data_IF_133492440206
#
_entry.id   IF_133492440206
#
_cell.length_a   1.000
_cell.length_b   1.000
_cell.length_c   1.000
_cell.angle_alpha   90.00
_cell.angle_beta   90.00
_cell.angle_gamma   90.00
#
_symmetry.space_group_name_H-M   'P 1'
#
loop_
_entity.id
_entity.type
_entity.pdbx_description
1 polymer ?
#
# COMPACT_ATOMS: atom_id res chain seq x y z
N UNK A 1 -36.31 -8.70 14.57
CA UNK A 1 -35.58 -9.91 13.48
C UNK A 1 -35.89 -10.99 13.19
N UNK A 2 -36.15 -11.82 12.34
CA UNK A 2 -36.18 -13.20 12.21
C UNK A 2 -34.51 -13.50 11.93
N UNK A 3 -33.88 -14.62 13.46
CA UNK A 3 -32.52 -15.40 12.50
C UNK A 3 -32.68 -15.57 11.21
N UNK A 4 -31.51 -15.03 10.51
CA UNK A 4 -31.71 -15.60 9.12
C UNK A 4 -31.12 -17.27 8.82
N UNK A 5 -30.30 -17.76 10.14
CA UNK A 5 -30.23 -18.77 9.95
C UNK A 5 -31.61 -20.18 10.05
N UNK A 6 -32.48 -19.29 10.47
CA UNK A 6 -33.80 -20.22 10.62
C UNK A 6 -34.37 -20.76 8.87
N UNK A 7 -33.87 -21.05 7.99
CA UNK A 7 -33.92 -21.52 6.40
C UNK A 7 -35.33 -20.82 6.00
N UNK A 8 -36.06 -19.67 6.50
CA UNK A 8 -36.68 -19.24 6.39
C UNK A 8 -36.61 -18.05 4.70
N UNK A 9 -37.53 -18.85 3.58
CA UNK A 9 -37.09 -17.40 1.97
C UNK A 9 -37.53 -16.09 2.44
N UNK A 10 -36.74 -15.12 2.59
CA UNK A 10 -37.37 -14.09 2.21
C UNK A 10 -38.35 -13.82 1.87
N UNK A 11 -39.37 -13.48 2.40
CA UNK A 11 -40.30 -12.80 2.32
C UNK A 11 -39.89 -11.11 1.34
N UNK A 12 -39.98 -10.90 0.29
CA UNK A 12 -39.91 -9.79 -0.71
C UNK A 12 -40.81 -9.08 -0.46
N UNK A 13 -41.62 -9.07 0.15
CA UNK A 13 -42.74 -7.71 0.51
C UNK A 13 -42.50 -6.99 1.99
N UNK A 14 -41.97 -7.24 2.72
CA UNK A 14 -41.32 -6.80 3.97
C UNK A 14 -39.76 -6.94 4.36
N UNK A 15 -39.32 -5.55 4.96
CA UNK A 15 -38.31 -5.25 5.41
C UNK A 15 -37.84 -6.43 6.62
N UNK A 16 -36.63 -7.31 6.98
CA UNK A 16 -36.49 -8.31 7.44
C UNK A 16 -36.00 -7.48 8.93
N UNK A 17 -36.67 -8.62 10.23
CA UNK A 17 -36.82 -8.34 11.61
C UNK A 17 -35.98 -9.28 11.75
N UNK A 18 -35.18 -8.98 12.61
CA UNK A 18 -33.89 -9.88 13.22
C UNK A 18 -34.14 -9.97 14.54
N UNK A 19 -34.33 -10.87 15.38
CA UNK A 19 -34.71 -11.56 16.53
C UNK A 19 -33.07 -11.57 17.46
N UNK A 20 -32.84 -11.26 18.64
CA UNK A 20 -31.63 -11.41 19.01
C UNK A 20 -30.42 -10.87 18.15
N UNK A 21 -30.55 -9.93 17.53
CA UNK A 21 -29.29 -9.14 17.25
C UNK A 21 -29.54 -7.88 17.85
N UNK A 22 -28.20 -7.82 18.54
CA UNK A 22 -27.84 -6.71 19.41
C UNK A 22 -26.72 -6.02 18.77
N UNK A 23 -26.60 -5.36 19.09
CA UNK A 23 -25.46 -3.96 18.61
C UNK A 23 -25.23 -2.83 20.03
N UNK A 24 -24.12 -3.27 20.22
CA UNK A 24 -24.02 -2.61 21.62
C UNK A 24 -22.89 -1.80 21.54
N UNK A 25 -23.17 -0.41 21.87
CA UNK A 25 -22.00 0.39 21.75
C UNK A 25 -21.15 0.63 23.49
N UNK A 26 -20.10 0.62 23.48
CA UNK A 26 -19.24 0.29 24.61
C UNK A 26 -19.19 1.73 25.46
N UNK A 27 -19.38 2.18 26.81
CA UNK A 27 -18.76 2.92 27.47
C UNK A 27 -17.67 3.31 27.04
N UNK A 28 -16.87 4.45 27.24
CA UNK A 28 -15.94 5.17 26.57
C UNK A 28 -14.93 4.35 27.31
N UNK A 29 -14.92 4.07 28.56
CA UNK A 29 -14.06 3.76 29.84
C UNK A 29 -13.59 1.99 29.23
N UNK A 30 -14.46 1.56 28.41
CA UNK A 30 -14.40 -0.26 27.94
C UNK A 30 -13.77 -0.43 26.94
N UNK A 31 -13.59 0.77 25.94
CA UNK A 31 -12.95 1.01 24.57
C UNK A 31 -11.53 0.97 24.62
N UNK A 32 -10.95 -0.10 24.25
CA UNK A 32 -9.39 -0.41 24.23
C UNK A 32 -8.96 0.10 23.36
N UNK A 33 -7.49 0.92 23.97
CA UNK A 33 -6.71 1.54 22.52
C UNK A 33 -6.82 1.23 21.18
N UNK A 34 -7.42 1.57 20.08
CA UNK A 34 -7.80 1.18 18.78
C UNK A 34 -8.94 0.19 18.80
N UNK A 35 -9.63 0.26 19.76
CA UNK A 35 -10.60 -0.94 19.51
C UNK A 35 -12.37 0.02 18.66
N UNK A 36 -12.70 -0.75 18.82
CA UNK A 36 -14.07 -0.46 17.87
C UNK A 36 -14.68 0.11 18.92
N UNK A 37 -16.17 1.14 18.61
CA UNK A 37 -16.64 1.97 19.86
C UNK A 37 -17.98 0.58 19.89
N UNK A 38 -18.39 -0.39 18.87
CA UNK A 38 -19.22 -0.88 18.27
C UNK A 38 -18.85 -2.29 18.50
N UNK A 39 -19.88 -3.22 19.52
CA UNK A 39 -19.77 -4.64 19.51
C UNK A 39 -20.67 -5.56 18.84
N UNK A 40 -20.28 -5.84 17.68
CA UNK A 40 -21.45 -6.95 17.37
C UNK A 40 -21.21 -8.01 17.74
N UNK A 41 -22.57 -9.20 17.08
CA UNK A 41 -22.78 -10.59 16.70
C UNK A 41 -21.54 -11.25 16.51
N UNK A 42 -20.68 -11.76 17.33
CA UNK A 42 -20.25 -13.04 16.79
C UNK A 42 -20.48 -13.77 15.86
N UNK A 43 -19.80 -13.26 14.34
CA UNK A 43 -20.13 -14.81 13.51
C UNK A 43 -21.53 -14.28 12.62
N UNK A 44 -22.34 -13.22 13.22
CA UNK A 44 -23.46 -12.66 12.08
C UNK A 44 -22.99 -11.76 11.47
N UNK A 45 -23.08 -11.28 10.24
CA UNK A 45 -23.18 -10.19 9.13
C UNK A 45 -23.49 -8.98 9.99
N UNK A 46 -23.38 -7.88 9.27
CA UNK A 46 -23.80 -6.31 9.38
C UNK A 46 -25.21 -6.36 8.57
N UNK A 47 -26.02 -6.05 9.38
CA UNK A 47 -27.01 -5.37 8.75
C UNK A 47 -27.92 -4.27 9.12
N UNK A 48 -28.35 -3.59 7.99
CA UNK A 48 -28.92 -2.23 7.59
C UNK A 48 -30.06 -2.27 8.71
N UNK A 49 -30.02 -0.47 9.17
CA UNK A 49 -30.34 -0.19 10.64
C UNK A 49 -32.01 0.18 9.95
N UNK A 50 -32.98 0.46 10.46
CA UNK A 50 -33.87 1.26 9.85
C UNK A 50 -34.87 1.49 11.51
N UNK A 51 -34.93 3.03 11.51
CA UNK A 51 -35.41 3.06 12.68
C UNK A 51 -36.95 2.94 12.67
N UNK A 52 -37.98 2.81 13.85
CA UNK A 52 -39.32 2.62 13.77
C UNK A 52 -39.82 3.90 12.77
N UNK A 53 -39.96 5.10 13.22
CA UNK A 53 -40.73 5.91 12.20
C UNK A 53 -40.65 5.46 10.76
N UNK A 54 -39.34 5.34 10.48
CA UNK A 54 -39.24 4.96 9.32
C UNK A 54 -40.14 3.51 8.61
N UNK A 55 -39.86 2.18 9.40
CA UNK A 55 -40.40 1.24 9.39
C UNK A 55 -41.90 1.57 9.36
N UNK A 56 -42.93 2.56 10.06
CA UNK A 56 -44.04 2.88 9.84
C UNK A 56 -44.03 3.14 8.74
N UNK A 57 -43.56 4.11 7.92
CA UNK A 57 -43.96 4.84 7.24
C UNK A 57 -43.70 3.47 5.64
N UNK A 58 -42.82 2.52 6.06
CA UNK A 58 -43.16 1.05 4.79
C UNK A 58 -44.09 0.79 4.81
N UNK A 59 -44.57 0.55 6.05
CA UNK A 59 -45.84 -0.01 6.16
C UNK A 59 -46.85 0.33 6.30
N UNK A 60 -46.88 1.82 5.44
CA UNK A 60 -48.07 2.40 5.61
C UNK A 60 -47.79 2.90 4.17
N UNK A 61 -46.65 2.59 3.47
CA UNK A 61 -46.34 2.70 2.01
C UNK A 61 -46.40 4.48 1.83
N UNK A 62 -45.97 5.02 2.41
CA UNK A 62 -45.93 6.40 2.20
C UNK A 62 -44.72 6.90 1.58
N UNK A 63 -44.66 7.71 0.99
CA UNK A 63 -44.03 8.56 -0.16
C UNK A 63 -42.63 9.06 1.10
N UNK A 64 -41.49 9.02 0.51
CA UNK A 64 -40.56 9.69 1.05
C UNK A 64 -39.15 10.56 0.18
N UNK A 65 -39.54 11.63 0.35
CA UNK A 65 -39.14 12.54 -0.44
C UNK A 65 -37.02 12.22 -0.28
N UNK A 66 -36.74 12.36 1.01
CA UNK A 66 -35.44 12.34 1.12
C UNK A 66 -34.96 11.39 1.97
N UNK A 67 -34.48 9.90 1.41
CA UNK A 67 -33.57 8.97 2.25
C UNK A 67 -32.21 9.49 2.37
N UNK A 68 -31.77 8.93 3.86
CA UNK A 68 -30.52 9.34 4.08
C UNK A 68 -30.12 7.84 4.41
N UNK A 69 -28.74 7.80 3.97
CA UNK A 69 -27.93 6.42 3.87
C UNK A 69 -26.89 7.14 4.57
N UNK A 70 -26.64 6.83 6.37
CA UNK A 70 -25.27 7.49 6.92
C UNK A 70 -24.40 6.13 7.37
N UNK A 71 -23.36 6.49 7.74
CA UNK A 71 -22.33 5.47 8.90
C UNK A 71 -22.92 5.46 10.28
N UNK A 72 -23.45 4.13 11.18
CA UNK A 72 -23.89 4.22 12.34
C UNK A 72 -25.17 4.30 12.79
N UNK A 73 -25.27 3.28 13.82
CA UNK A 73 -26.85 3.41 13.93
C UNK A 73 -27.59 3.85 15.00
N UNK A 74 -26.89 5.03 15.86
CA UNK A 74 -27.25 6.42 16.76
C UNK A 74 -27.30 7.26 15.63
N UNK A 75 -26.94 7.60 14.61
CA UNK A 75 -26.85 8.85 14.33
C UNK A 75 -28.40 8.47 13.57
N UNK A 76 -28.98 7.26 12.82
CA UNK A 76 -29.79 6.60 12.11
C UNK A 76 -30.98 7.35 12.87
N UNK A 77 -30.62 6.66 14.23
CA UNK A 77 -31.64 7.03 15.71
C UNK A 77 -32.13 7.85 15.55
N UNK A 78 -30.97 9.09 15.61
CA UNK A 78 -30.81 10.66 16.04
C UNK A 78 -31.23 11.60 14.93
N UNK A 79 -31.10 10.76 13.61
CA UNK A 79 -32.11 11.96 12.76
C UNK A 79 -33.78 11.24 12.88
N UNK A 80 -33.68 10.21 12.96
CA UNK A 80 -35.26 10.02 13.13
C UNK A 80 -35.83 10.73 13.90
N UNK A 81 -35.22 10.98 15.16
CA UNK A 81 -35.77 11.63 16.62
C UNK A 81 -36.40 13.24 15.84
N UNK A 82 -35.50 13.51 15.06
CA UNK A 82 -35.92 14.92 14.70
C UNK A 82 -36.60 15.06 12.73
N UNK A 83 -37.32 13.93 12.77
CA UNK A 83 -37.83 13.30 11.81
C UNK A 83 -37.41 13.38 10.10
N UNK A 84 -36.23 12.80 10.32
CA UNK A 84 -35.56 12.68 9.04
C UNK A 84 -35.53 11.02 8.34
N UNK A 85 -35.81 10.35 7.44
CA UNK A 85 -35.69 9.67 7.14
C UNK A 85 -34.56 8.79 6.62
N UNK A 86 -33.84 7.98 7.88
CA UNK A 86 -32.61 8.04 7.50
C UNK A 86 -32.16 6.20 8.10
N UNK A 87 -31.75 5.52 7.25
CA UNK A 87 -30.62 4.42 7.61
C UNK A 87 -29.23 4.16 7.92
N UNK A 88 -29.37 4.04 9.09
CA UNK A 88 -28.26 3.29 9.66
C UNK A 88 -27.25 2.62 9.00
N UNK A 89 -25.76 2.15 8.51
CA UNK A 89 -25.01 1.52 8.32
C UNK A 89 -23.88 0.80 9.21
N UNK A 90 -23.37 -0.43 9.55
CA UNK A 90 -22.32 -0.53 10.26
C UNK A 90 -21.09 -0.45 10.00
N UNK A 91 -20.83 0.50 8.77
CA UNK A 91 -19.61 0.91 8.47
C UNK A 91 -19.86 1.76 6.92
N UNK A 92 -18.80 2.64 6.61
CA UNK A 92 -18.86 3.19 5.27
C UNK A 92 -19.03 2.46 4.37
N UNK A 93 -18.10 1.26 4.14
CA UNK A 93 -18.03 0.40 3.15
C UNK A 93 -18.93 -0.90 2.66
N UNK A 94 -20.30 -0.93 4.10
CA UNK A 94 -21.18 -1.89 4.03
C UNK A 94 -22.45 -1.36 3.30
N UNK A 95 -22.53 -0.59 2.49
CA UNK A 95 -23.56 -0.26 1.90
C UNK A 95 -24.39 -1.26 0.47
N UNK A 96 -23.57 -2.06 0.42
CA UNK A 96 -23.73 -3.81 -0.07
C UNK A 96 -23.42 -4.48 0.80
N UNK A 97 -24.47 -5.47 0.03
CA UNK A 97 -24.23 -6.59 1.30
C UNK A 97 -22.63 -7.88 0.56
N UNK A 98 -22.02 -8.05 1.26
CA UNK A 98 -20.72 -8.40 1.42
C UNK A 98 -20.41 -9.86 0.53
N UNK A 99 -21.56 -10.55 0.65
CA UNK A 99 -21.30 -11.61 -0.45
C UNK A 99 -21.83 -11.21 -1.78
N UNK A 100 -23.33 -10.92 -1.98
CA UNK A 100 -23.71 -10.70 -3.89
C UNK A 100 -22.94 -9.12 -4.11
N UNK A 101 -22.22 -8.37 -3.05
CA UNK A 101 -21.88 -6.97 -3.84
C UNK A 101 -22.72 -6.22 -4.25
N UNK A 102 -24.36 -6.81 -3.82
CA UNK A 102 -25.65 -6.02 -4.54
C UNK A 102 -25.64 -5.01 -3.41
N UNK A 103 -26.86 -4.20 -3.53
CA UNK A 103 -27.19 -3.04 -2.53
C UNK A 103 -28.24 -4.06 -1.88
N UNK A 104 -28.36 -3.68 -0.34
CA UNK A 104 -29.45 -4.48 0.52
C UNK A 104 -30.37 -4.84 0.00
N UNK A 105 -31.35 -6.16 0.11
CA UNK A 105 -32.33 -6.20 -0.84
C UNK A 105 -33.44 -5.12 0.37
N UNK A 106 -33.13 -5.19 1.53
CA UNK A 106 -34.28 -4.35 1.93
C UNK A 106 -34.34 -2.97 2.06
N UNK A 107 -33.20 -2.56 1.75
CA UNK A 107 -32.77 -0.68 1.09
C UNK A 107 -33.78 -0.83 -0.11
N UNK A 108 -33.42 -1.74 -1.07
CA UNK A 108 -34.18 -1.94 -2.63
C UNK A 108 -35.45 -1.43 -2.27
N UNK A 109 -36.32 -2.45 -1.47
CA UNK A 109 -37.73 -2.70 -1.24
C UNK A 109 -37.81 -1.70 -0.67
N UNK A 110 -37.32 -0.88 0.27
CA UNK A 110 -37.56 0.57 0.81
C UNK A 110 -38.10 1.75 -0.32
N UNK A 111 -36.81 2.07 -0.80
CA UNK A 111 -36.77 3.09 -2.32
C UNK A 111 -38.12 2.41 -2.77
N UNK A 112 -38.22 1.36 -3.91
CA UNK A 112 -39.45 0.99 -4.56
C UNK A 112 -40.76 1.07 -3.80
N UNK A 113 -40.85 0.67 -2.48
CA UNK A 113 -42.54 0.66 -1.87
C UNK A 113 -42.82 2.00 -1.34
N UNK A 114 -41.99 3.20 -1.06
CA UNK A 114 -42.07 4.15 -0.38
C UNK A 114 -41.49 5.08 -1.78
N UNK A 115 -41.34 4.98 -2.71
CA UNK A 115 -41.01 5.56 -3.85
C UNK A 115 -39.94 6.58 -4.06
N UNK A 116 -39.03 6.66 -3.14
CA UNK A 116 -37.47 7.81 -2.36
C UNK A 116 -37.49 8.28 -3.90
N UNK A 117 -37.88 9.58 -4.08
CA UNK A 117 -37.26 10.82 -4.60
C UNK A 117 -35.70 10.84 -4.88
N UNK A 118 -34.93 11.26 -3.73
CA UNK A 118 -33.60 11.54 -3.24
C UNK A 118 -33.07 10.20 -2.58
N UNK A 119 -31.80 9.82 -2.99
CA UNK A 119 -30.94 9.65 -1.86
C UNK A 119 -29.58 10.38 -1.56
N UNK A 120 -29.46 10.65 -0.21
CA UNK A 120 -28.24 11.42 0.00
C UNK A 120 -27.23 10.48 1.20
N UNK A 121 -26.10 10.24 0.45
CA UNK A 121 -24.84 9.70 1.05
C UNK A 121 -24.51 10.30 2.04
N UNK A 122 -24.90 10.27 3.27
CA UNK A 122 -23.96 11.20 4.43
C UNK A 122 -23.40 11.17 4.97
N UNK A 123 -22.06 11.17 4.64
CA UNK A 123 -20.65 11.22 5.92
C UNK A 123 -20.08 11.96 7.22
N UNK A 124 -19.33 11.85 7.73
CA UNK A 124 -18.67 12.57 9.09
C UNK A 124 -18.37 13.16 8.41
N UNK A 125 -18.08 14.69 9.51
CA UNK A 125 -17.21 16.20 8.57
C UNK A 125 -15.92 15.56 8.39
N UNK A 126 -15.40 14.68 8.60
CA UNK A 126 -13.89 14.08 8.41
C UNK A 126 -13.53 13.14 7.15
N UNK A 127 -14.50 12.82 6.76
CA UNK A 127 -14.40 12.09 5.36
C UNK A 127 -13.67 12.26 4.35
N UNK A 128 -12.82 13.41 4.15
CA UNK A 128 -11.75 13.63 3.30
C UNK A 128 -10.01 14.01 4.08
N UNK A 129 -10.13 13.51 5.37
CA UNK A 129 -9.08 13.96 5.98
C UNK A 129 -7.93 12.76 5.84
N UNK A 130 -6.96 12.82 5.68
CA UNK A 130 -5.78 11.99 5.31
C UNK A 130 -5.26 11.61 7.22
N UNK A 131 -5.10 10.23 7.00
CA UNK A 131 -5.09 9.32 8.62
C UNK A 131 -3.79 10.22 8.83
N UNK A 132 -3.97 10.57 10.52
CA UNK A 132 -2.64 11.04 11.08
C UNK A 132 -1.94 9.76 11.89
N UNK A 133 -2.28 8.65 11.58
CA UNK A 133 -1.65 7.55 11.75
C UNK A 133 -0.61 7.28 10.45
N UNK A 134 -1.35 7.60 9.22
CA UNK A 134 -0.33 7.14 7.85
C UNK A 134 0.69 8.27 8.25
N UNK A 135 -0.06 9.05 8.56
CA UNK A 135 1.10 10.40 8.26
C UNK A 135 2.76 10.03 9.24
N UNK A 136 2.11 9.94 10.40
CA UNK A 136 3.07 9.24 11.50
C UNK A 136 4.06 8.53 10.82
N UNK A 137 3.33 7.53 10.13
CA UNK A 137 3.94 6.24 10.27
C UNK A 137 5.05 6.44 8.42
N UNK A 138 4.45 7.57 8.18
CA UNK A 138 5.21 7.61 6.21
C UNK A 138 4.39 6.22 5.51
N UNK A 139 2.98 5.67 6.00
CA UNK A 139 2.64 5.16 4.72
C UNK A 139 1.47 6.02 3.52
N UNK A 140 1.12 4.93 2.75
CA UNK A 140 0.32 5.88 1.95
C UNK A 140 -0.51 6.67 2.05
N UNK A 141 -0.88 8.32 2.32
CA UNK A 141 -1.95 8.99 2.81
C UNK A 141 -3.07 8.97 1.93
N UNK A 142 -3.13 8.65 0.49
CA UNK A 142 -4.54 8.63 0.01
C UNK A 142 -5.07 7.38 -0.02
N UNK A 143 -4.96 6.20 1.13
CA UNK A 143 -5.66 5.18 1.43
C UNK A 143 -6.95 5.16 1.79
N UNK A 144 -7.08 6.68 3.05
CA UNK A 144 -8.37 6.67 3.83
C UNK A 144 -9.02 7.67 2.65
N UNK A 145 -9.03 8.48 1.70
CA UNK A 145 -9.58 9.61 1.32
C UNK A 145 -10.32 8.39 -0.11
N UNK A 146 -9.31 7.11 -0.44
CA UNK A 146 -9.55 6.52 -1.82
C UNK A 146 -10.48 5.58 -1.37
N UNK A 147 -10.89 4.81 0.20
CA UNK A 147 -11.97 4.05 0.78
C UNK A 147 -12.74 4.84 0.48
N UNK A 148 -13.13 5.75 1.12
CA UNK A 148 -14.07 6.84 1.05
C UNK A 148 -14.72 6.81 -0.36
N UNK A 149 -13.90 7.63 -1.28
CA UNK A 149 -14.09 7.88 -2.56
C UNK A 149 -15.32 6.40 -3.15
N UNK A 150 -14.56 5.57 -2.85
CA UNK A 150 -14.62 3.75 -3.54
C UNK A 150 -15.88 3.56 -3.08
N UNK A 151 -16.09 3.66 -1.50
CA UNK A 151 -17.69 3.11 -1.39
C UNK A 151 -18.38 3.92 -1.65
N UNK A 152 -18.66 5.25 -1.66
CA UNK A 152 -19.56 6.87 -2.04
C UNK A 152 -19.81 6.12 -3.72
N UNK A 153 -18.80 6.10 -4.61
CA UNK A 153 -18.67 5.49 -5.89
C UNK A 153 -19.07 4.39 -5.82
N UNK A 154 -18.90 2.94 -5.49
CA UNK A 154 -19.84 1.96 -5.11
C UNK A 154 -20.99 2.05 -5.06
N UNK A 155 -21.78 2.46 -3.75
CA UNK A 155 -22.83 2.80 -3.70
C UNK A 155 -23.98 3.15 -4.77
N UNK A 156 -23.02 4.78 -5.41
CA UNK A 156 -23.73 5.33 -6.30
C UNK A 156 -24.07 4.48 -7.41
N UNK A 157 -23.29 3.71 -7.97
CA UNK A 157 -23.01 2.35 -8.86
C UNK A 157 -24.18 1.69 -8.58
N UNK A 158 -24.47 0.68 -7.72
CA UNK A 158 -25.74 0.16 -7.11
C UNK A 158 -27.32 1.00 -7.32
N UNK A 159 -27.33 2.45 -6.86
CA UNK A 159 -28.23 3.12 -6.81
C UNK A 159 -29.03 4.02 -8.43
N UNK A 160 -28.17 3.61 -9.34
CA UNK A 160 -28.23 4.01 -10.79
C UNK A 160 -29.64 3.96 -11.22
N UNK A 161 -29.45 2.44 -11.26
CA UNK A 161 -30.48 1.21 -11.79
C UNK A 161 -32.07 1.82 -10.91
N UNK A 162 -32.30 2.88 -10.57
CA UNK A 162 -33.42 3.50 -9.73
C UNK A 162 -33.32 4.91 -10.81
N UNK A 163 -34.19 4.65 -11.82
CA UNK A 163 -33.56 5.52 -12.99
C UNK A 163 -34.22 7.08 -12.52
N UNK A 164 -35.28 7.65 -11.74
CA UNK A 164 -35.99 8.36 -11.41
C UNK A 164 -35.64 9.30 -10.11
N UNK A 165 -34.35 8.11 -9.37
CA UNK A 165 -33.64 8.68 -7.84
C UNK A 165 -32.86 9.71 -7.91
N UNK A 166 -32.96 10.74 -7.62
CA UNK A 166 -31.66 11.64 -7.22
C UNK A 166 -30.82 11.36 -6.29
N UNK A 167 -29.50 11.17 -6.74
CA UNK A 167 -28.21 10.47 -5.91
C UNK A 167 -27.60 12.09 -5.40
N UNK A 168 -27.23 11.91 -4.36
CA UNK A 168 -26.63 12.97 -3.20
C UNK A 168 -24.89 12.37 -2.55
N UNK A 169 -24.06 12.94 -3.13
CA UNK A 169 -23.21 12.45 -1.43
C UNK A 169 -22.83 14.01 -0.82
N UNK A 170 -23.06 13.80 0.87
CA UNK A 170 -22.82 15.27 1.40
C UNK A 170 -22.36 14.42 2.49
N UNK A 171 -21.84 15.86 3.55
CA UNK A 171 -20.70 15.69 4.54
C UNK A 171 -20.97 16.85 5.58
N UNK A 172 -20.92 16.66 6.69
CA UNK A 172 -20.96 17.67 8.05
C UNK A 172 -19.73 18.92 7.43
N UNK A 173 -20.21 20.26 7.55
CA UNK A 173 -19.56 21.03 7.62
C UNK A 173 -18.02 21.69 8.99
N UNK A 174 -18.07 20.20 9.10
CA UNK A 174 -17.35 19.92 10.93
C UNK A 174 -16.48 21.90 11.00
N UNK A 175 -15.39 22.11 10.29
CA UNK A 175 -14.61 22.87 10.19
C UNK A 175 -15.37 25.06 10.34
N UNK A 176 -16.63 24.81 9.89
CA UNK A 176 -17.33 25.67 9.78
C UNK A 176 -18.48 25.98 10.75
N UNK A 177 -18.25 24.99 11.44
CA UNK A 177 -19.26 25.36 12.81
C UNK A 177 -18.83 25.03 13.95
N UNK A 178 -19.76 25.40 15.11
CA UNK A 178 -19.50 25.78 16.22
C UNK A 178 -19.34 24.28 17.09
N UNK A 179 -18.44 24.01 18.06
CA UNK A 179 -17.86 22.73 18.55
C UNK A 179 -17.79 21.93 17.83
N UNK A 180 -17.33 22.19 16.27
CA UNK A 180 -16.45 21.15 15.23
C UNK A 180 -17.32 19.75 15.45
N UNK A 181 -19.06 19.71 15.47
CA UNK A 181 -19.67 18.66 15.02
C UNK A 181 -19.15 17.45 13.72
N UNK A 182 -19.06 16.33 14.01
CA UNK A 182 -18.46 15.09 13.26
C UNK A 182 -19.90 14.40 12.01
N UNK A 183 -20.52 13.83 13.18
CA UNK A 183 -21.44 13.34 12.97
C UNK A 183 -22.40 13.66 12.94
N UNK A 184 -24.02 13.37 12.14
CA UNK A 184 -25.33 13.74 12.65
C UNK A 184 -25.89 13.65 13.67
N UNK A 185 -25.57 13.31 14.78
CA UNK A 185 -25.88 12.66 16.28
C UNK A 185 -25.25 14.28 17.04
N UNK A 186 -23.92 14.67 16.55
CA UNK A 186 -23.49 15.48 17.27
C UNK A 186 -23.88 16.57 16.81
N UNK A 187 -23.82 17.11 15.95
CA UNK A 187 -25.16 18.56 15.07
C UNK A 187 -26.16 18.59 15.77
N UNK A 188 -27.34 17.41 15.59
CA UNK A 188 -28.28 17.65 16.18
C UNK A 188 -28.47 17.46 17.58
N UNK A 189 -28.05 17.32 18.53
CA UNK A 189 -27.52 16.98 20.08
C UNK A 189 -26.47 17.90 20.47
N UNK A 190 -25.84 19.15 19.98
CA UNK A 190 -24.95 20.21 20.06
C UNK A 190 -25.85 21.43 20.70
N UNK A 191 -25.79 21.47 21.63
CA UNK A 191 -26.43 22.83 22.55
C UNK A 191 -26.73 23.97 21.41
N UNK A 192 -26.04 23.99 20.82
CA UNK A 192 -25.31 26.15 20.23
C UNK A 192 -26.54 25.39 19.16
N UNK A 193 -27.05 24.74 18.39
CA UNK A 193 -28.02 24.22 17.01
C UNK A 193 -29.33 23.66 17.54
N UNK A 194 -29.32 24.16 18.60
CA UNK A 194 -30.78 23.61 19.45
C UNK A 194 -32.41 24.59 18.48
N UNK A 195 -31.68 25.62 18.30
CA UNK A 195 -32.66 26.42 17.67
C UNK A 195 -32.65 26.40 16.09
N UNK A 196 -31.45 25.36 15.68
CA UNK A 196 -31.55 25.75 14.00
C UNK A 196 -31.93 24.50 13.64
N UNK A 197 -32.72 23.26 14.60
CA UNK A 197 -32.85 21.98 13.80
C UNK A 197 -33.83 22.36 12.57
N UNK A 198 -34.53 22.72 12.08
CA UNK A 198 -35.79 23.24 11.19
C UNK A 198 -34.42 23.45 9.84
N UNK A 199 -33.06 24.28 10.65
CA UNK A 199 -32.67 24.95 9.16
C UNK A 199 -31.65 23.76 8.72
N UNK A 200 -31.45 23.07 9.58
CA UNK A 200 -30.20 21.34 9.35
C UNK A 200 -30.98 20.60 8.59
N UNK A 201 -32.49 20.43 8.89
CA UNK A 201 -33.27 19.47 8.31
C UNK A 201 -33.48 19.97 7.10
N UNK A 202 -33.51 21.32 6.92
CA UNK A 202 -33.99 21.75 5.41
C UNK A 202 -32.59 21.66 4.57
N UNK A 203 -31.47 22.25 5.12
CA UNK A 203 -30.51 22.15 4.06
C UNK A 203 -30.07 20.54 3.87
N UNK A 204 -30.42 19.45 4.52
CA UNK A 204 -30.15 18.10 4.09
C UNK A 204 -31.30 17.72 2.93
N UNK A 205 -32.06 17.89 3.27
CA UNK A 205 -33.66 17.40 2.28
C UNK A 205 -33.51 18.07 1.46
N UNK A 206 -34.07 19.56 1.08
CA UNK A 206 -34.41 20.57 0.24
C UNK A 206 -33.89 20.33 -1.24
N UNK A 207 -34.62 20.69 -2.22
CA UNK A 207 -33.46 20.34 -3.63
C UNK A 207 -32.30 21.60 -4.13
N UNK A 208 -32.87 22.88 -3.07
CA UNK A 208 -31.98 23.90 -3.14
C UNK A 208 -30.79 23.84 -2.21
N UNK A 209 -29.60 23.42 -2.34
CA UNK A 209 -28.41 23.17 -1.77
C UNK A 209 -28.06 24.74 -1.35
N UNK A 210 -28.47 25.00 0.25
CA UNK A 210 -28.10 26.23 1.20
C UNK A 210 -26.88 25.77 1.37
N UNK A 211 -25.92 24.59 1.73
CA UNK A 211 -24.43 24.60 2.14
C UNK A 211 -23.86 25.35 3.35
N UNK A 212 -25.30 25.23 4.30
CA UNK A 212 -25.09 26.12 5.84
C UNK A 212 -24.31 24.68 6.65
N UNK A 213 -24.86 24.08 6.60
CA UNK A 213 -24.67 22.48 7.74
C UNK A 213 -23.49 21.70 7.14
N UNK A 214 -24.37 21.35 5.47
CA UNK A 214 -23.93 20.16 4.64
C UNK A 214 -23.26 20.89 3.62
N UNK A 215 -21.65 19.98 3.01
CA UNK A 215 -21.58 20.17 1.57
C UNK A 215 -22.25 19.30 1.24
N UNK A 216 -22.90 19.06 0.04
CA UNK A 216 -23.89 18.52 -1.11
C UNK A 216 -23.42 18.71 -2.31
N UNK A 217 -24.00 17.57 -2.76
CA UNK A 217 -22.76 17.34 -4.65
C UNK A 217 -23.77 16.10 -5.03
N UNK A 218 -24.91 16.82 -6.15
CA UNK A 218 -24.82 15.45 -7.02
C UNK A 218 -24.10 14.45 -7.90
N UNK A 219 -24.26 13.32 -7.59
CA UNK A 219 -22.97 12.62 -7.76
C UNK A 219 -23.78 11.07 -9.01
N UNK A 220 -24.43 11.42 -9.27
CA UNK A 220 -25.75 10.77 -10.32
C UNK A 220 -24.62 11.07 -11.45
N UNK A 221 -24.55 11.73 -12.27
CA UNK A 221 -23.97 12.31 -13.61
C UNK A 221 -22.58 12.82 -13.39
N UNK A 222 -22.29 12.66 -12.01
CA UNK A 222 -20.76 13.69 -11.66
C UNK A 222 -19.46 13.04 -11.13
N UNK A 223 -19.46 11.70 -11.28
CA UNK A 223 -18.77 11.23 -10.45
C UNK A 223 -17.46 11.77 -10.79
N UNK A 224 -16.66 12.41 -12.02
CA UNK A 224 -15.64 13.18 -12.01
C UNK A 224 -15.10 13.99 -11.20
N UNK A 225 -16.04 14.53 -10.73
CA UNK A 225 -15.96 15.95 -9.31
C UNK A 225 -15.99 15.33 -8.16
N UNK A 226 -16.85 14.18 -8.02
CA UNK A 226 -16.37 13.76 -6.91
C UNK A 226 -14.91 12.93 -6.60
N UNK A 227 -13.99 12.76 -7.34
CA UNK A 227 -12.78 12.22 -7.25
C UNK A 227 -11.65 13.60 -7.29
N UNK A 228 -12.33 14.57 -7.82
CA UNK A 228 -11.24 15.92 -7.37
C UNK A 228 -11.82 16.83 -5.92
N UNK A 229 -12.89 16.48 -5.28
CA UNK A 229 -13.23 16.40 -4.22
C UNK A 229 -12.72 15.90 -2.76
N UNK A 230 -12.09 14.62 -3.30
CA UNK A 230 -11.47 14.30 -2.30
C UNK A 230 -9.68 13.84 -2.77
N UNK A 231 -9.86 15.08 -3.64
CA UNK A 231 -8.14 15.16 -4.22
C UNK A 231 -7.40 14.15 -4.75
N UNK A 232 -8.67 13.13 -5.57
CA UNK A 232 -7.66 12.08 -5.89
C UNK A 232 -7.28 12.16 -7.46
N UNK A 233 -7.51 13.33 -8.26
CA UNK A 233 -7.25 13.58 -9.49
C UNK A 233 -5.93 13.85 -9.81
N UNK A 234 -4.92 13.91 -9.29
CA UNK A 234 -3.48 13.94 -9.26
C UNK A 234 -3.16 14.54 -7.73
N UNK A 235 -1.53 14.21 -7.72
CA UNK A 235 -0.53 14.17 -6.48
C UNK A 235 -0.21 15.86 -5.90
N UNK A 236 -0.92 16.60 -6.98
CA UNK A 236 0.10 18.26 -7.27
C UNK A 236 -1.44 18.51 -6.52
N UNK A 237 -2.95 18.33 -7.12
CA UNK A 237 -4.26 18.46 -5.94
C UNK A 237 -4.24 17.97 -4.91
N UNK A 238 -3.50 16.56 -4.28
CA UNK A 238 -4.07 16.34 -2.95
C UNK A 238 -2.73 16.63 -1.81
N UNK A 239 -1.69 17.14 -3.00
CA UNK A 239 -0.67 17.97 -1.91
C UNK A 239 -1.05 19.36 -1.44
N UNK A 240 -1.40 20.32 -2.37
CA UNK A 240 -1.92 21.42 -2.41
C UNK A 240 -3.44 21.62 -1.28
N UNK A 241 -4.02 20.63 -1.19
CA UNK A 241 -5.10 20.03 -0.17
C UNK A 241 -4.01 19.98 1.42
N UNK A 242 -2.94 19.49 1.43
CA UNK A 242 -2.65 18.93 2.99
C UNK A 242 -1.38 19.21 3.44
N UNK A 243 -1.01 20.10 2.49
CA UNK A 243 0.70 21.26 2.27
C UNK A 243 0.97 21.21 4.05
N UNK A 244 -0.14 21.73 4.62
CA UNK A 244 0.04 22.60 5.91
C UNK A 244 0.24 20.98 6.97
N UNK A 245 -0.07 19.80 6.47
CA UNK A 245 -0.01 18.65 7.25
C UNK A 245 1.09 18.13 6.87
N UNK A 246 1.77 17.83 5.83
CA UNK A 246 2.72 17.32 5.21
C UNK A 246 4.26 18.07 5.08
N UNK A 247 3.76 19.36 4.89
CA UNK A 247 4.92 20.28 4.88
C UNK A 247 5.63 19.82 3.49
N UNK A 248 7.21 20.15 3.46
CA UNK A 248 8.33 19.76 3.12
C UNK A 248 8.89 18.22 3.06
N UNK A 249 8.08 17.22 3.87
CA UNK A 249 8.53 16.39 3.86
C UNK A 249 8.55 15.00 3.06
N UNK A 250 9.09 13.99 2.86
CA UNK A 250 8.49 12.68 1.40
C UNK A 250 6.91 12.43 2.19
N UNK A 251 6.58 11.76 1.27
CA UNK A 251 4.62 11.28 1.77
C UNK A 251 4.82 10.79 0.99
N UNK A 252 3.46 9.73 0.84
CA UNK A 252 3.19 8.51 -0.02
C UNK A 252 2.22 8.53 -0.91
N UNK A 253 1.84 8.76 -1.99
CA UNK A 253 0.61 9.09 -2.65
C UNK A 253 0.55 8.30 -3.74
N UNK A 254 -0.86 7.02 -3.85
CA UNK A 254 -1.38 5.81 -4.45
C UNK A 254 -0.26 4.96 -4.63
N UNK A 255 0.73 4.49 -3.65
CA UNK A 255 2.02 3.56 -4.02
C UNK A 255 3.30 4.46 -3.98
N UNK A 256 3.26 5.57 -4.31
CA UNK A 256 4.35 6.18 -4.96
C UNK A 256 5.08 7.33 -3.82
N UNK A 257 6.43 7.31 -3.59
CA UNK A 257 7.19 8.68 -2.96
C UNK A 257 6.89 9.61 -3.86
N UNK A 258 6.70 10.67 -3.02
CA UNK A 258 6.79 11.91 -3.67
C UNK A 258 7.13 12.88 -2.45
N UNK A 259 7.53 14.47 -3.09
CA UNK A 259 8.65 15.61 -2.01
C UNK A 259 8.18 16.60 -2.80
N UNK A 260 8.18 17.91 -2.48
CA UNK A 260 7.96 19.11 -3.11
C UNK A 260 8.67 19.65 -2.82
N UNK A 261 9.06 20.21 -4.27
CA UNK A 261 10.72 20.94 -4.46
C UNK A 261 10.17 22.21 -4.83
N UNK A 262 10.66 23.06 -3.52
CA UNK A 262 10.15 24.74 -3.71
C UNK A 262 11.18 25.90 -4.50
N UNK A 263 11.90 25.12 -5.28
CA UNK A 263 12.96 25.33 -6.33
C UNK A 263 12.53 25.62 -7.62
N UNK A 264 11.06 24.50 -8.00
CA UNK A 264 10.58 24.36 -9.05
C UNK A 264 9.19 24.81 -9.15
N UNK A 265 8.59 24.95 -7.83
CA UNK A 265 6.78 24.84 -7.29
C UNK A 265 6.32 23.84 -7.78
N UNK A 266 6.85 22.47 -7.15
CA UNK A 266 6.04 21.28 -7.68
C UNK A 266 6.37 20.48 -6.81
N UNK A 267 5.21 19.11 -7.48
CA UNK A 267 5.69 17.95 -6.24
C UNK A 267 6.19 16.89 -7.35
N UNK A 268 7.43 16.19 -6.79
CA UNK A 268 8.14 15.75 -7.77
C UNK A 268 8.52 14.04 -7.22
N UNK A 269 8.46 13.15 -7.90
CA UNK A 269 8.35 11.82 -7.37
C UNK A 269 10.11 11.65 -6.51
N UNK A 270 10.06 11.16 -5.54
CA UNK A 270 11.22 11.03 -4.84
C UNK A 270 11.05 9.46 -4.48
N UNK A 271 12.63 9.19 -4.79
CA UNK A 271 13.38 7.82 -4.42
C UNK A 271 14.06 7.25 -3.24
N UNK A 272 13.98 6.60 -2.16
CA UNK A 272 14.41 6.73 -0.59
C UNK A 272 15.76 6.02 -1.62
N UNK A 273 17.42 6.55 -0.80
CA UNK A 273 18.38 6.36 -1.01
C UNK A 273 18.46 4.88 -0.82
N UNK A 274 17.96 4.15 0.51
CA UNK A 274 18.50 2.96 0.72
C UNK A 274 17.62 1.78 -0.14
N UNK A 275 16.87 2.28 -0.50
CA UNK A 275 15.81 1.05 -1.34
C UNK A 275 16.59 0.72 -2.67
N UNK A 276 17.25 1.88 -3.28
CA UNK A 276 18.44 1.31 -4.43
C UNK A 276 19.33 0.66 -4.12
N UNK A 277 19.81 0.02 -2.76
CA UNK A 277 20.50 -0.78 -2.72
C UNK A 277 19.57 -2.20 -2.91
N UNK A 278 18.79 -2.41 -2.87
CA UNK A 278 17.75 -3.68 -2.99
C UNK A 278 17.39 -3.83 -4.22
N UNK A 279 17.37 -5.14 -4.50
CA UNK A 279 16.93 -5.70 -6.30
C UNK A 279 16.41 -7.06 -5.80
N UNK A 280 15.63 -6.93 -6.73
CA UNK A 280 14.45 -8.59 -6.74
C UNK A 280 14.59 -9.45 -7.93
N UNK A 281 15.29 -10.71 -8.01
CA UNK A 281 15.86 -11.53 -9.04
C UNK A 281 14.78 -12.41 -8.79
N UNK A 282 13.58 -12.69 -10.06
CA UNK A 282 12.64 -13.74 -9.87
C UNK A 282 11.23 -13.55 -8.50
N UNK A 283 11.56 -14.07 -8.07
CA UNK A 283 10.55 -13.82 -7.00
C UNK A 283 11.68 -13.48 -5.30
N UNK A 284 12.73 -13.60 -5.19
CA UNK A 284 13.91 -13.31 -4.22
C UNK A 284 14.08 -12.04 -4.34
N UNK A 285 14.13 -11.38 -3.11
CA UNK A 285 15.04 -9.66 -2.73
C UNK A 285 16.09 -10.36 -2.15
N UNK A 286 17.04 -9.26 -2.87
CA UNK A 286 18.65 -9.33 -2.30
C UNK A 286 19.04 -7.52 -1.78
N UNK A 287 19.84 -7.69 -0.54
CA UNK A 287 20.45 -6.54 -0.38
C UNK A 287 21.67 -6.08 -1.15
N UNK A 288 21.99 -4.62 -1.86
CA UNK A 288 23.72 -4.94 -1.48
C UNK A 288 24.55 -4.55 -1.10
N UNK A 289 24.91 -5.26 -0.35
CA UNK A 289 25.83 -4.83 1.26
C UNK A 289 27.01 -5.18 1.07
N UNK A 290 28.11 -3.67 1.66
CA UNK A 290 29.38 -3.53 1.73
C UNK A 290 29.85 -4.42 2.61
N UNK A 291 30.99 -5.22 2.56
CA UNK A 291 30.95 -6.76 3.71
C UNK A 291 32.67 -6.22 4.15
N UNK A 292 33.32 -5.90 4.64
CA UNK A 292 35.00 -5.81 4.76
C UNK A 292 35.12 -7.30 4.51
N UNK A 293 36.35 -7.17 3.70
CA UNK A 293 37.04 -8.67 3.95
C UNK A 293 38.15 -8.59 4.81
N UNK A 294 37.92 -9.30 5.61
CA UNK A 294 38.94 -9.69 7.03
C UNK A 294 40.30 -9.92 6.52
N UNK A 295 40.96 -10.78 5.24
CA UNK A 295 42.38 -10.39 5.10
C UNK A 295 42.77 -9.51 4.37
N UNK A 296 42.05 -8.24 3.95
CA UNK A 296 42.54 -7.14 2.89
C UNK A 296 41.73 -6.13 3.56
N UNK A 297 41.23 -5.90 4.37
CA UNK A 297 40.31 -4.49 4.56
C UNK A 297 40.23 -3.56 3.84
N UNK A 298 39.48 -4.11 2.42
CA UNK A 298 38.97 -3.67 1.03
C UNK A 298 37.12 -3.92 1.68
N UNK A 299 36.72 -3.12 1.46
CA UNK A 299 35.05 -3.02 1.35
C UNK A 299 34.64 -3.97 -0.15
N UNK A 300 34.09 -4.98 0.17
CA UNK A 300 33.43 -6.04 -0.97
C UNK A 300 31.87 -6.08 -1.16
N UNK A 301 31.47 -6.17 -2.25
CA UNK A 301 29.86 -5.68 -2.34
C UNK A 301 29.09 -7.03 -2.59
N UNK A 302 28.27 -7.72 -1.77
CA UNK A 302 27.79 -8.81 -1.92
C UNK A 302 26.18 -8.73 -1.54
N UNK A 303 25.34 -9.36 -2.52
CA UNK A 303 23.58 -9.69 -2.49
C UNK A 303 23.43 -10.47 -0.91
N UNK A 304 22.87 -10.02 -0.15
CA UNK A 304 22.64 -10.62 1.23
C UNK A 304 20.77 -10.98 0.90
N UNK A 305 20.72 -12.44 0.48
CA UNK A 305 19.07 -12.49 0.86
C UNK A 305 18.30 -11.78 1.84
N UNK A 306 17.18 -11.06 1.68
CA UNK A 306 16.25 -10.39 2.25
C UNK A 306 14.91 -10.89 1.97
N UNK A 307 14.07 -10.89 3.09
CA UNK A 307 12.80 -11.38 3.00
C UNK A 307 11.94 -10.38 2.83
N UNK A 308 10.81 -10.05 1.76
CA UNK A 308 10.34 -9.32 1.42
C UNK A 308 9.35 -8.53 2.48
N UNK A 309 8.90 -10.03 3.81
CA UNK A 309 8.41 -9.01 5.04
C UNK A 309 9.47 -8.07 5.95
N UNK A 310 10.65 -7.95 5.63
CA UNK A 310 11.59 -7.04 6.17
C UNK A 310 11.43 -6.11 5.79
N UNK A 311 11.61 -5.89 4.22
CA UNK A 311 11.43 -4.85 3.36
C UNK A 311 10.60 -3.62 3.64
N UNK A 312 9.25 -4.85 3.65
CA UNK A 312 7.76 -3.96 4.04
C UNK A 312 7.93 -3.28 5.64
N UNK A 313 8.29 -4.13 6.37
CA UNK A 313 8.43 -3.19 7.55
C UNK A 313 9.29 -2.26 7.64
N UNK A 314 10.66 -2.27 7.31
CA UNK A 314 11.37 -1.01 7.02
C UNK A 314 11.10 0.35 6.54
N UNK A 315 10.71 -0.32 5.19
CA UNK A 315 10.31 0.83 4.27
C UNK A 315 9.01 0.76 3.73
N UNK A 316 7.86 0.34 4.23
CA UNK A 316 6.92 0.18 3.95
C UNK A 316 6.45 -0.74 2.20
N UNK A 317 5.25 -1.01 2.39
CA UNK A 317 4.73 -1.72 0.94
C UNK A 317 4.96 -1.31 -0.22
N UNK A 318 4.75 0.62 0.22
CA UNK A 318 4.39 1.20 -1.35
C UNK A 318 6.09 1.43 -1.91
N UNK A 319 6.93 1.23 -1.46
CA UNK A 319 8.45 1.37 -1.56
C UNK A 319 8.72 -0.14 -2.67
N UNK A 320 8.40 -1.15 -2.40
CA UNK A 320 8.62 -2.12 -3.33
C UNK A 320 8.83 -1.96 -4.86
N UNK A 321 7.69 -0.69 -4.86
CA UNK A 321 7.95 -0.65 -6.31
C UNK A 321 9.55 0.06 -7.01
N UNK A 322 9.70 0.37 -6.21
CA UNK A 322 10.84 1.09 -5.92
C UNK A 322 12.10 -0.27 -6.64
N UNK A 323 11.92 -0.95 -6.16
CA UNK A 323 13.23 -1.91 -6.31
C UNK A 323 13.24 -2.29 -7.54
N UNK A 324 14.55 -2.29 -7.98
CA UNK A 324 14.99 -2.71 -8.96
C UNK A 324 14.65 -4.38 -9.72
N UNK A 325 13.92 -4.94 -10.48
CA UNK A 325 13.23 -5.82 -10.86
C UNK A 325 14.88 -6.96 -11.76
N UNK A 326 14.79 -7.69 -11.44
CA UNK A 326 15.45 -8.57 -12.94
C UNK A 326 14.98 -10.23 -12.96
N UNK A 327 15.42 -10.62 -14.13
CA UNK A 327 14.31 -12.20 -14.63
C UNK A 327 14.90 -12.82 -13.88
N UNK A 328 16.81 -13.09 -13.97
CA UNK A 328 17.53 -13.78 -13.14
C UNK A 328 18.83 -13.99 -13.05
N UNK A 329 19.48 -14.22 -12.45
CA UNK A 329 20.91 -14.11 -12.50
C UNK A 329 21.87 -14.81 -13.52
N UNK A 330 22.70 -13.79 -13.84
CA UNK A 330 23.46 -14.73 -15.32
C UNK A 330 25.04 -14.47 -14.45
N UNK A 331 25.99 -15.35 -14.81
CA UNK A 331 27.28 -15.11 -15.04
C UNK A 331 27.91 -14.86 -16.46
N UNK A 332 28.36 -14.01 -17.17
CA UNK A 332 28.93 -13.59 -18.27
C UNK A 332 29.86 -12.96 -18.01
N UNK A 333 31.05 -13.37 -17.93
CA UNK A 333 32.53 -12.84 -17.36
C UNK A 333 33.01 -11.84 -18.77
N UNK A 334 33.04 -10.59 -18.57
CA UNK A 334 33.42 -9.64 -19.95
C UNK A 334 34.61 -9.15 -18.97
N UNK A 335 35.81 -8.83 -19.00
CA UNK A 335 36.89 -7.74 -19.26
C UNK A 335 36.47 -6.70 -20.53
N UNK A 336 36.45 -6.89 -21.12
CA UNK A 336 36.47 -6.01 -22.09
C UNK A 336 34.92 -4.74 -22.52
N UNK A 337 33.82 -6.18 -22.78
CA UNK A 337 32.50 -5.51 -22.81
C UNK A 337 31.78 -6.01 -22.02
N UNK A 338 31.70 -5.29 -20.09
CA UNK A 338 31.24 -5.78 -19.52
C UNK A 338 29.70 -4.82 -19.20
N UNK A 339 28.63 -6.22 -18.73
CA UNK A 339 27.34 -5.48 -18.68
C UNK A 339 26.90 -6.14 -17.76
N UNK A 340 26.57 -4.60 -16.53
CA UNK A 340 26.03 -5.22 -15.55
C UNK A 340 24.29 -6.01 -15.47
N UNK A 341 23.77 -5.47 -16.58
CA UNK A 341 22.65 -6.05 -16.89
C UNK A 341 22.34 -6.63 -18.54
N UNK A 342 22.33 -7.66 -18.48
CA UNK A 342 21.89 -8.83 -19.95
C UNK A 342 20.57 -9.06 -19.63
N UNK A 343 20.05 -8.68 -21.01
CA UNK A 343 18.42 -8.99 -21.77
C UNK A 343 17.81 -9.20 -20.10
N UNK A 344 17.69 -8.11 -19.16
CA UNK A 344 16.81 -8.22 -18.05
C UNK A 344 17.21 -9.09 -17.26
N UNK A 345 18.18 -9.34 -17.03
CA UNK A 345 19.38 -10.17 -15.92
C UNK A 345 20.42 -9.42 -15.86
N UNK A 346 20.58 -9.82 -14.22
CA UNK A 346 21.30 -9.24 -13.62
C UNK A 346 22.74 -10.24 -13.11
N UNK A 347 24.01 -9.57 -13.88
CA UNK A 347 25.08 -9.89 -14.42
C UNK A 347 25.82 -10.29 -12.79
N UNK A 348 26.28 -11.50 -12.59
CA UNK A 348 27.19 -11.73 -10.92
C UNK A 348 28.33 -11.29 -11.10
N UNK A 349 29.00 -11.74 -12.36
CA UNK A 349 30.27 -11.23 -12.48
C UNK A 349 31.31 -9.64 -12.12
N UNK A 350 31.87 -9.51 -11.59
CA UNK A 350 32.08 -8.04 -11.59
C UNK A 350 33.09 -7.34 -12.18
N UNK A 351 33.20 -5.93 -12.69
CA UNK A 351 34.16 -5.77 -13.36
C UNK A 351 35.57 -5.33 -12.91
N UNK A 352 36.16 -5.78 -13.12
CA UNK A 352 38.00 -6.18 -12.87
C UNK A 352 38.39 -4.33 -13.03
N UNK A 353 38.80 -3.77 -11.38
CA UNK A 353 39.19 -2.59 -11.90
C UNK A 353 40.61 -1.97 -11.73
N UNK A 354 41.18 -3.08 -12.19
CA UNK A 354 42.73 -2.35 -12.53
C UNK A 354 43.40 -1.94 -13.66
N UNK A 355 43.67 -0.89 -13.65
CA UNK A 355 44.32 -0.06 -14.55
C UNK A 355 45.52 -1.01 -15.12
N UNK A 356 45.71 -1.52 -16.32
CA UNK A 356 47.02 -2.13 -17.02
C UNK A 356 48.42 -1.10 -17.00
N UNK A 357 49.06 -1.15 -16.70
CA UNK A 357 50.64 -0.16 -16.58
C UNK A 357 51.41 -1.42 -17.30
N UNK A 358 51.33 -0.96 -18.79
CA UNK A 358 52.42 -2.05 -19.15
C UNK A 358 54.18 -0.99 -19.26
N UNK A 359 54.68 -2.05 -18.48
CA UNK A 359 55.99 -1.85 -18.25
C UNK A 359 56.43 -1.94 -16.99
N UNK A 360 55.65 -1.92 -16.25
CA UNK A 360 55.85 -1.99 -14.67
C UNK A 360 56.80 -3.26 -14.34
N UNK A 361 57.56 -3.16 -13.99
CA UNK A 361 58.36 -4.11 -13.15
C UNK A 361 57.98 -5.13 -11.75
N UNK A 362 57.15 -6.35 -11.93
CA UNK A 362 56.54 -7.00 -10.97
C UNK A 362 57.79 -8.31 -10.62
N UNK A 363 58.60 -8.13 -10.01
CA UNK A 363 59.96 -9.19 -9.65
C UNK A 363 59.31 -10.35 -8.51
N UNK A 364 58.63 -9.48 -8.00
CA UNK A 364 57.71 -10.64 -7.13
C UNK A 364 57.33 -11.66 -7.71
N UNK A 365 56.18 -10.94 -8.17
CA UNK A 365 55.35 -11.75 -8.64
C UNK A 365 55.92 -12.86 -9.89
N UNK A 366 56.94 -12.62 -10.88
CA UNK A 366 57.81 -13.21 -11.05
C UNK A 366 58.89 -14.28 -10.97
N UNK A 367 59.24 -14.11 -9.52
CA UNK A 367 59.57 -15.27 -8.63
C UNK A 367 58.63 -16.08 -7.90
N UNK A 368 57.64 -15.67 -7.99
CA UNK A 368 56.49 -16.75 -7.22
C UNK A 368 56.15 -17.68 -8.65
N UNK A 369 55.85 -17.31 -9.94
CA UNK A 369 55.71 -17.67 -11.00
C UNK A 369 56.83 -19.14 -11.52
N UNK A 370 58.16 -18.44 -11.14
CA UNK A 370 59.20 -19.17 -11.32
C UNK A 370 59.01 -20.40 -10.28
N UNK A 371 59.04 -19.90 -8.89
CA UNK A 371 58.58 -21.10 -8.00
C UNK A 371 57.28 -22.12 -8.37
N UNK A 372 56.40 -21.82 -8.60
CA UNK A 372 55.36 -22.57 -8.94
C UNK A 372 55.70 -23.54 -9.70
N UNK A 373 55.82 -22.78 -11.05
CA UNK A 373 55.66 -23.35 -12.31
C UNK A 373 57.00 -24.40 -12.23
N UNK A 374 58.16 -23.84 -12.09
CA UNK A 374 59.39 -24.25 -12.55
C UNK A 374 59.63 -24.47 -13.62
N UNK A 375 60.32 -25.28 -14.39
CA UNK A 375 60.42 -25.39 -15.92
C UNK A 375 59.25 -25.05 -16.85
N UNK A 376 57.55 -25.34 -16.19
CA UNK A 376 56.65 -24.89 -16.88
C UNK A 376 55.98 -23.49 -16.73
N UNK A 377 57.41 -22.75 -16.45
CA UNK A 377 56.52 -21.13 -16.01
C UNK A 377 56.04 -20.49 -16.72
N UNK A 378 56.44 -20.64 -18.50
CA UNK A 378 55.58 -20.42 -19.41
C UNK A 378 54.37 -20.80 -19.72
N UNK A 379 54.19 -21.88 -19.58
CA UNK A 379 52.74 -22.56 -19.57
C UNK A 379 52.00 -21.75 -18.22
N UNK A 380 52.69 -21.85 -17.32
CA UNK A 380 52.00 -20.68 -16.32
C UNK A 380 51.45 -19.46 -16.63
N UNK A 381 52.00 -18.34 -17.57
CA UNK A 381 51.87 -17.25 -17.61
C UNK A 381 50.79 -17.79 -19.15
N UNK A 382 51.17 -18.50 -19.72
CA UNK A 382 49.99 -18.87 -20.86
C UNK A 382 48.42 -19.23 -20.19
N UNK A 383 48.39 -19.78 -18.56
CA UNK A 383 47.12 -20.30 -17.98
C UNK A 383 46.81 -19.02 -17.48
N UNK A 384 47.33 -18.45 -16.87
CA UNK A 384 46.77 -16.97 -15.88
C UNK A 384 46.58 -16.34 -17.52
N UNK A 385 47.21 -15.60 -18.57
CA UNK A 385 46.62 -15.06 -19.47
C UNK A 385 45.22 -15.50 -20.19
N UNK A 386 45.21 -16.71 -20.29
CA UNK A 386 43.95 -17.26 -20.92
C UNK A 386 42.61 -16.77 -19.74
N UNK A 387 43.33 -17.24 -18.06
CA UNK A 387 41.83 -17.27 -17.32
C UNK A 387 41.30 -15.35 -17.49
N UNK A 388 42.40 -14.65 -18.15
CA UNK A 388 41.88 -13.06 -17.73
C UNK A 388 41.80 -12.59 -19.75
N UNK A 389 41.62 -13.37 -20.99
CA UNK A 389 41.68 -12.80 -21.74
C UNK A 389 40.41 -13.78 -21.99
N UNK A 390 40.23 -14.54 -21.60
CA UNK A 390 39.44 -15.68 -22.54
C UNK A 390 38.26 -16.44 -21.01
N UNK A 391 38.11 -15.73 -20.11
CA UNK A 391 37.06 -16.37 -18.67
C UNK A 391 36.17 -17.56 -19.08
N UNK A 392 35.51 -17.37 -20.10
CA UNK A 392 34.59 -18.57 -20.49
C UNK A 392 35.22 -19.98 -21.02
N UNK A 393 36.50 -20.18 -21.49
CA UNK A 393 37.01 -20.98 -21.82
C UNK A 393 37.32 -22.55 -20.32
N UNK A 394 36.91 -23.79 -21.29
CA UNK A 394 37.07 -24.59 -20.23
C UNK A 394 38.40 -24.81 -20.32
N UNK A 395 39.50 -24.95 -19.23
CA UNK A 395 40.90 -24.93 -19.14
C UNK A 395 41.00 -26.21 -18.36
N UNK A 396 41.98 -26.51 -18.36
CA UNK A 396 42.67 -27.90 -17.53
C UNK A 396 42.52 -27.81 -16.10
N UNK A 397 42.19 -28.53 -15.15
CA UNK A 397 42.35 -27.99 -13.49
C UNK A 397 43.91 -28.32 -13.46
N UNK A 398 44.31 -27.04 -12.86
CA UNK A 398 45.57 -26.86 -12.08
C UNK A 398 45.76 -27.34 -10.67
N UNK A 399 46.19 -28.11 -10.76
CA UNK A 399 46.44 -28.94 -9.55
C UNK A 399 47.89 -28.19 -8.94
N UNK A 400 48.51 -28.10 -7.85
CA UNK A 400 49.70 -27.78 -7.19
C UNK A 400 49.73 -28.96 -6.02
N UNK A 401 50.72 -29.74 -5.98
CA UNK A 401 51.47 -30.42 -5.22
C UNK A 401 52.88 -30.46 -4.47
N UNK A 402 52.87 -30.58 -3.40
CA UNK A 402 53.98 -30.86 -2.74
C UNK A 402 54.09 -31.91 -1.97
N UNK A 403 55.23 -32.35 -1.62
CA UNK A 403 55.41 -33.23 -0.31
C UNK A 403 55.88 -32.21 1.22
N UNK A 404 56.44 -30.73 0.85
CA UNK A 404 56.88 -30.02 2.19
C UNK A 404 55.46 -28.73 2.28
N UNK A 405 55.36 -28.54 3.49
CA UNK A 405 54.45 -27.32 3.99
C UNK A 405 55.36 -25.36 3.34
N UNK A 406 54.47 -24.98 3.23
CA UNK A 406 54.73 -23.31 3.40
C UNK A 406 55.74 -23.18 1.75
N UNK A 407 55.66 -24.15 0.28
CA UNK A 407 55.67 -23.81 -0.74
C UNK A 407 55.42 -23.28 -1.41
N UNK A 408 54.28 -21.83 -1.05
CA UNK A 408 53.86 -20.73 -1.73
C UNK A 408 52.97 -21.42 -2.58
N UNK A 409 52.05 -22.43 -2.29
CA UNK A 409 51.02 -22.63 -2.78
C UNK A 409 49.57 -21.86 -2.76
N UNK A 410 49.50 -21.35 -1.27
CA UNK A 410 48.76 -20.60 -0.54
C UNK A 410 48.52 -19.02 -1.63
N UNK A 411 49.97 -18.25 -1.37
CA UNK A 411 50.39 -17.29 -1.65
C UNK A 411 49.95 -17.43 -3.41
N UNK A 412 50.16 -18.13 -4.01
CA UNK A 412 49.50 -18.55 -5.41
C UNK A 412 47.80 -18.52 -5.82
N UNK A 413 47.18 -19.19 -4.78
CA UNK A 413 45.84 -18.90 -4.66
C UNK A 413 45.21 -17.49 -4.75
N UNK A 414 46.29 -16.87 -3.44
CA UNK A 414 45.84 -15.28 -2.72
C UNK A 414 46.48 -14.34 -4.10
N UNK A 415 46.99 -14.70 -4.42
CA UNK A 415 47.37 -13.62 -5.81
C UNK A 415 46.25 -13.81 -7.49
N UNK A 416 46.22 -14.93 -7.15
CA UNK A 416 44.56 -15.19 -8.10
C UNK A 416 43.80 -14.63 -7.70
N UNK A 417 43.35 -14.63 -6.52
CA UNK A 417 42.08 -14.27 -5.87
C UNK A 417 42.28 -12.45 -5.65
N UNK A 418 43.73 -11.75 -5.47
CA UNK A 418 43.65 -10.56 -5.73
C UNK A 418 43.65 -10.31 -7.23
N UNK A 419 44.10 -10.46 -7.88
CA UNK A 419 44.02 -10.24 -9.53
C UNK A 419 42.21 -10.96 -9.52
N UNK A 420 41.63 -11.25 -9.29
CA UNK A 420 40.20 -12.03 -10.29
C UNK A 420 39.02 -11.16 -9.15
N UNK A 421 39.67 -10.59 -7.70
CA UNK A 421 38.76 -9.97 -7.10
C UNK A 421 37.40 -10.76 -6.74
N UNK A 422 36.40 -10.60 -6.52
CA UNK A 422 34.98 -11.40 -5.94
C UNK A 422 34.67 -12.29 -7.09
N UNK A 423 35.33 -12.38 -8.20
CA UNK A 423 34.93 -13.26 -9.43
C UNK A 423 36.16 -14.62 -9.05
N UNK A 424 36.52 -14.77 -7.77
CA UNK A 424 37.11 -15.81 -7.34
C UNK A 424 37.32 -16.13 -5.94
N UNK A 425 36.61 -17.28 -5.80
CA UNK A 425 36.45 -17.91 -4.54
C UNK A 425 37.06 -19.00 -4.31
N UNK A 426 37.58 -19.24 -2.77
CA UNK A 426 38.07 -20.08 -2.02
C UNK A 426 37.13 -20.87 -1.51
N UNK A 427 37.62 -22.35 -1.76
CA UNK A 427 36.30 -23.16 -1.40
C UNK A 427 37.19 -24.33 -0.50
N UNK A 428 36.40 -24.36 0.63
CA UNK A 428 37.21 -26.05 1.05
C UNK A 428 36.82 -27.23 0.67
N UNK A 429 37.23 -28.41 1.47
CA UNK A 429 37.23 -29.76 0.72
C UNK A 429 35.43 -30.43 1.12
N UNK A 430 34.62 -29.43 1.86
CA UNK A 430 33.38 -30.05 2.35
C UNK A 430 32.43 -29.58 1.29
N UNK A 431 32.95 -28.06 1.01
CA UNK A 431 32.34 -27.60 -0.33
C UNK A 431 31.96 -28.07 -1.57
N UNK A 432 33.27 -28.94 -2.24
CA UNK A 432 34.00 -29.18 -3.07
C UNK A 432 32.93 -30.86 -3.19
N UNK A 433 32.66 -31.44 -2.23
CA UNK A 433 31.99 -32.56 -1.76
C UNK A 433 30.83 -32.80 -1.26
N UNK A 434 29.94 -31.69 -1.36
CA UNK A 434 28.71 -31.12 -0.82
C UNK A 434 27.71 -31.33 -2.65
N UNK A 435 26.73 -32.25 -2.29
CA UNK A 435 25.77 -32.85 -3.26
C UNK A 435 25.04 -31.92 -4.28
N UNK A 436 25.22 -30.64 -3.77
CA UNK A 436 24.52 -29.20 -4.17
C UNK A 436 26.04 -28.33 -4.91
N UNK A 437 26.56 -28.74 -5.76
CA UNK A 437 27.56 -27.77 -6.26
C UNK A 437 26.89 -26.94 -7.28
#
# INVERSE_FOLDING_TARGET
YPDPNQGKTYDHSSITRLKNYYVTRLHPDNIKEGGGKYRFPKGQPTYPFFPPSLLEKFEKKEQIDTLILTEGYFKAMTGSLYGLDVVGLGSITLFADSKTKELYPDIKLLINTCKVQKVVLLYDGDCLNISEKALKKKSDLALRPKTFYNSIRNTRDLLVDFSKVKIEFAYIRTDNLIDHPKGLDDLLLTPAYKSHIDEIIQDITEDEINSKFFFRMNIRDQINRLKRQFALDSVKSFYARWENQIGDEEFVFEHMLYQYNAAEDKVIRAMPLAIRDFIRVGDDYFEMIKVPNIRTDVLEIKLAPRRKGTIVDDFGKCQLVNVRKFKAFVNKPSHIDYKAIINDCYNLYQPINYVAEPNRPWPHIQKLMEHIFGEQVELGYDYMQLLYLKPMQILPILCLVSQERGTGKTTFLDLLRETFGNNAIIVGNSEITSEFN
#
